data_IF_695926495372
#
_entry.id   IF_695926495372
#
_cell.length_a   1.000
_cell.length_b   1.000
_cell.length_c   1.000
_cell.angle_alpha   90.00
_cell.angle_beta   90.00
_cell.angle_gamma   90.00
#
_symmetry.space_group_name_H-M   'P 1'
#
loop_
_entity.id
_entity.type
_entity.pdbx_description
1 polymer ?
#
# COMPACT_ATOMS: atom_id res chain seq x y z
N UNK A 1 29.10 -27.06 -11.77
CA UNK A 1 27.77 -26.65 -12.02
C UNK A 1 27.17 -25.63 -11.32
N UNK A 2 27.33 -24.45 -11.01
CA UNK A 2 26.50 -23.33 -10.12
C UNK A 2 25.73 -22.64 -11.08
N UNK A 3 24.26 -23.42 -10.77
CA UNK A 3 23.12 -22.62 -11.49
C UNK A 3 22.95 -21.62 -10.56
N UNK A 4 23.50 -19.66 -11.04
CA UNK A 4 22.51 -19.09 -10.62
C UNK A 4 21.54 -18.26 -10.48
N UNK A 5 20.23 -18.84 -9.45
CA UNK A 5 18.88 -18.78 -9.98
C UNK A 5 19.24 -17.13 -9.76
N UNK A 6 19.12 -16.57 -10.80
CA UNK A 6 18.84 -15.46 -10.90
C UNK A 6 16.87 -14.83 -10.27
N UNK A 7 16.81 -14.61 -9.27
CA UNK A 7 15.48 -14.61 -8.30
C UNK A 7 15.05 -13.19 -8.91
N UNK A 8 14.45 -12.93 -10.31
CA UNK A 8 13.19 -11.68 -9.72
C UNK A 8 12.41 -11.81 -9.51
N UNK A 9 12.73 -10.98 -8.15
CA UNK A 9 11.93 -10.38 -7.18
C UNK A 9 10.62 -9.68 -7.79
N UNK A 10 9.28 -10.67 -7.91
CA UNK A 10 7.95 -10.19 -8.17
C UNK A 10 7.95 -8.94 -6.91
N UNK A 11 7.35 -7.31 -7.93
CA UNK A 11 6.97 -6.62 -6.71
C UNK A 11 6.22 -6.84 -5.86
N UNK A 12 6.61 -6.85 -4.31
CA UNK A 12 5.29 -7.29 -3.00
C UNK A 12 4.36 -6.23 -3.14
N UNK A 13 3.30 -6.28 -2.57
CA UNK A 13 2.56 -5.37 -2.14
C UNK A 13 2.91 -3.59 -1.53
N UNK A 14 4.26 -3.90 -0.99
CA UNK A 14 4.98 -2.66 -0.39
C UNK A 14 4.99 -2.02 -1.48
N UNK A 15 5.79 -2.33 -2.48
CA UNK A 15 6.44 -1.69 -3.84
C UNK A 15 5.77 -1.23 -4.19
N UNK A 16 3.96 -1.67 -4.45
CA UNK A 16 2.88 -1.15 -4.92
C UNK A 16 2.13 -0.07 -4.20
N UNK A 17 2.47 0.04 -2.85
CA UNK A 17 2.14 1.04 -1.70
C UNK A 17 2.98 2.07 -1.82
N UNK A 18 3.91 1.40 -1.72
CA UNK A 18 4.87 2.54 -1.68
C UNK A 18 5.59 3.43 -2.55
N UNK A 19 4.77 2.88 -3.63
CA UNK A 19 4.97 3.82 -4.84
C UNK A 19 3.86 4.55 -5.46
N UNK A 20 2.90 4.67 -4.46
CA UNK A 20 1.71 5.66 -4.49
C UNK A 20 2.16 7.08 -4.25
N UNK A 21 2.19 7.80 -5.19
CA UNK A 21 1.47 9.43 -5.38
C UNK A 21 0.70 10.05 -4.44
N UNK A 22 0.55 11.51 -3.87
CA UNK A 22 -0.48 11.48 -2.79
C UNK A 22 -1.37 11.75 -3.65
N UNK A 23 -2.91 11.06 -3.31
CA UNK A 23 -3.97 11.47 -4.02
C UNK A 23 -4.09 10.07 -5.11
N UNK A 24 -2.99 9.49 -5.47
CA UNK A 24 -3.53 7.98 -5.96
C UNK A 24 -3.81 6.98 -5.57
N UNK A 25 -4.60 6.21 -6.15
CA UNK A 25 -4.97 4.56 -5.25
C UNK A 25 -4.86 3.32 -5.98
N UNK A 26 -4.18 2.90 -5.49
CA UNK A 26 -4.37 1.31 -5.73
C UNK A 26 -5.60 0.46 -5.55
N UNK A 27 -5.58 -0.58 -6.34
CA UNK A 27 -7.14 -1.34 -6.44
C UNK A 27 -6.79 -2.92 -6.24
N UNK A 28 -6.65 -3.34 -5.40
CA UNK A 28 -6.95 -5.39 -5.17
C UNK A 28 -8.17 -5.91 -4.54
N UNK A 29 -8.30 -7.24 -4.74
CA UNK A 29 -9.25 -8.22 -4.21
C UNK A 29 -9.34 -7.71 -2.66
N UNK A 30 -10.68 -7.84 -2.66
CA UNK A 30 -10.68 -7.58 -0.85
C UNK A 30 -10.26 -9.12 0.24
N UNK A 31 -10.48 -9.60 -0.55
CA UNK A 31 -9.59 -10.78 -0.14
C UNK A 31 -8.25 -10.42 0.44
N UNK A 32 -7.55 -9.80 -0.31
CA UNK A 32 -6.24 -9.60 0.71
C UNK A 32 -6.02 -8.18 1.98
N UNK A 33 -7.16 -7.89 1.88
CA UNK A 33 -7.21 -7.00 3.30
C UNK A 33 -6.36 -7.37 4.29
N UNK A 34 -6.80 -8.44 4.95
CA UNK A 34 -5.78 -9.12 6.11
C UNK A 34 -4.48 -8.87 5.64
N UNK A 35 -3.84 -9.03 4.80
CA UNK A 35 -2.44 -9.04 4.11
C UNK A 35 -1.88 -7.67 4.19
N UNK A 36 -2.75 -6.72 3.47
CA UNK A 36 -2.41 -5.39 3.04
C UNK A 36 -2.14 -4.24 4.06
N UNK A 37 -3.90 -4.50 5.09
CA UNK A 37 -3.66 -3.51 6.30
C UNK A 37 -2.29 -3.71 7.05
N UNK A 38 -2.29 -4.79 7.63
CA UNK A 38 -0.72 -5.06 8.64
C UNK A 38 0.11 -4.46 8.08
N UNK A 39 0.23 -4.90 6.64
CA UNK A 39 1.45 -3.92 5.68
C UNK A 39 1.95 -2.89 5.89
N UNK A 40 0.60 -1.85 5.76
CA UNK A 40 0.60 -0.73 5.80
C UNK A 40 1.14 0.15 6.93
N UNK A 41 0.25 -1.20 8.29
CA UNK A 41 0.59 -0.27 9.32
C UNK A 41 1.87 -0.73 9.89
N UNK A 42 2.82 -1.80 9.47
CA UNK A 42 3.89 -2.25 10.23
C UNK A 42 5.02 -1.43 8.90
N UNK A 43 4.88 -2.09 7.81
CA UNK A 43 6.17 -1.80 7.07
C UNK A 43 6.21 -0.76 6.45
N UNK A 44 4.95 -0.09 6.21
CA UNK A 44 5.00 1.19 5.33
C UNK A 44 5.48 2.14 6.30
N UNK A 45 4.57 2.25 7.25
CA UNK A 45 4.45 3.00 8.88
C UNK A 45 6.42 3.46 8.74
N UNK A 46 6.81 2.33 9.17
CA UNK A 46 8.27 2.05 9.35
C UNK A 46 9.22 2.51 8.71
N UNK A 47 8.81 2.69 7.34
CA UNK A 47 10.04 3.34 6.50
C UNK A 47 9.35 4.59 6.33
N UNK A 48 8.10 5.04 6.29
CA UNK A 48 7.57 6.05 5.95
C UNK A 48 6.61 6.63 7.02
N UNK A 49 6.90 7.20 8.30
CA UNK A 49 6.03 7.69 8.98
C UNK A 49 4.95 8.36 9.14
N UNK A 50 5.86 9.54 8.28
CA UNK A 50 4.39 11.17 8.02
C UNK A 50 4.01 10.33 7.24
N UNK A 51 3.68 8.97 6.56
CA UNK A 51 2.62 8.74 4.98
C UNK A 51 1.50 8.17 5.53
N UNK A 52 0.15 8.78 5.48
CA UNK A 52 -1.16 8.50 5.45
C UNK A 52 -1.99 7.44 4.25
N UNK A 53 -2.02 6.26 4.66
CA UNK A 53 -3.03 6.03 3.55
C UNK A 53 -4.01 5.36 4.42
N UNK A 54 -5.90 5.51 3.00
CA UNK A 54 -6.98 4.95 3.46
C UNK A 54 -7.07 3.50 2.93
N UNK A 55 -7.57 2.79 3.39
CA UNK A 55 -8.27 1.60 2.66
C UNK A 55 -9.64 1.73 3.06
N UNK A 56 -10.41 1.45 1.69
CA UNK A 56 -11.61 1.83 1.57
C UNK A 56 -12.43 0.40 0.74
N UNK A 57 -13.87 0.12 0.96
CA UNK A 57 -14.33 -1.30 0.10
C UNK A 57 -14.91 -0.98 -0.98
N UNK A 58 -14.97 -1.13 -2.04
CA UNK A 58 -15.26 -1.06 -3.36
C UNK A 58 -16.18 -1.91 -4.37
N UNK A 59 -17.56 -1.45 -4.64
CA UNK A 59 -17.96 -2.97 -5.40
C UNK A 59 -17.02 -2.56 -6.60
N UNK A 60 -15.99 -4.16 -7.16
CA UNK A 60 -16.09 -4.35 -8.39
C UNK A 60 -16.89 -4.67 -9.43
N UNK A 61 -16.35 -5.38 -10.22
CA UNK A 61 -17.32 -6.04 -11.65
C UNK A 61 -17.39 -7.63 -10.78
N UNK A 62 -16.32 -7.96 -10.36
CA UNK A 62 -15.86 -9.63 -10.50
C UNK A 62 -16.29 -10.03 -8.86
N UNK A 63 -15.94 -8.81 -7.96
CA UNK A 63 -16.46 -8.93 -6.37
C UNK A 63 -16.35 -7.74 -5.72
N UNK A 64 -16.04 -7.56 -4.32
CA UNK A 64 -15.67 -6.87 -3.24
C UNK A 64 -13.89 -6.10 -3.78
N UNK A 65 -13.88 -4.83 -3.79
CA UNK A 65 -12.45 -4.47 -4.45
C UNK A 65 -11.65 -3.66 -2.78
N UNK A 66 -10.60 -3.90 -2.37
CA UNK A 66 -10.33 -2.83 -1.41
C UNK A 66 -8.93 -1.97 -2.47
N UNK A 67 -9.87 -0.81 -2.13
CA UNK A 67 -8.74 0.37 -2.75
C UNK A 67 -7.69 0.92 -1.63
N UNK A 68 -6.72 0.97 -1.88
CA UNK A 68 -6.03 1.64 -0.93
C UNK A 68 -5.32 3.00 -1.80
N UNK A 69 -5.24 4.14 -1.42
CA UNK A 69 -5.24 5.57 -1.57
C UNK A 69 -4.04 6.54 -0.42
N UNK A 70 -3.18 7.02 -0.97
CA UNK A 70 -2.30 7.64 -0.39
C UNK A 70 -2.89 8.83 -0.28
N UNK A 71 -3.14 9.53 1.21
CA UNK A 71 -3.81 10.46 2.06
C UNK A 71 -2.35 11.89 1.82
N UNK A 72 -2.04 13.30 1.71
CA UNK A 72 -1.27 13.83 2.12
C UNK A 72 -1.03 13.65 3.54
N UNK A 73 0.34 13.54 3.74
CA UNK A 73 1.26 13.73 4.86
C UNK A 73 0.71 14.67 5.74
N UNK A 74 0.12 14.54 7.10
CA UNK A 74 -0.66 14.89 7.85
C UNK A 74 0.72 16.11 7.86
N UNK A 75 0.50 17.59 7.42
CA UNK A 75 1.17 18.77 8.17
C UNK A 75 0.50 19.03 9.21
N UNK A 76 1.59 18.69 10.32
CA UNK A 76 1.26 19.20 11.70
C UNK A 76 1.02 21.02 11.83
N UNK A 77 0.12 21.57 11.36
CA UNK A 77 -0.46 22.87 11.25
C UNK A 77 -0.33 23.12 12.90
N UNK A 78 0.70 23.39 13.70
CA UNK A 78 1.22 23.83 14.55
C UNK A 78 0.73 25.12 14.42
N UNK A 79 -0.53 25.50 14.91
CA UNK A 79 -1.19 26.80 14.99
C UNK A 79 -0.69 27.55 16.69
N UNK A 80 -0.02 28.64 16.18
CA UNK A 80 0.77 29.31 17.82
C UNK A 80 0.35 30.06 17.84
#
# INVERSE_FOLDING_TARGET
>A
MNQIIDVKKSPTWTHYISALEVGESFTADYDKMPTISPLISTRIKLKFPDRQYKTSKEKGHDGDLLRVTRLEDKEESNDN
#
